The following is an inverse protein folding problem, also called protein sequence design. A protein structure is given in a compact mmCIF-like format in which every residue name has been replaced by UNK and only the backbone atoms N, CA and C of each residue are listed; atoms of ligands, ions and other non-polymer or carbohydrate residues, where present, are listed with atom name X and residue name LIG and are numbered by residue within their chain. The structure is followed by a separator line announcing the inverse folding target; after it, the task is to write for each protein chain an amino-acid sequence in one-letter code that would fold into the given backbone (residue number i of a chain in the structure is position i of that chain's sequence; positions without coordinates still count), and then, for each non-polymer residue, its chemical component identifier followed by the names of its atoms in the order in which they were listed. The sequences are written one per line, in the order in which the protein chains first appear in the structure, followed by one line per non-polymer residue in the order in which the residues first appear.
data_IF_229424122329
#
_entry.id   IF_229424122329
#
_cell.length_a   1.000
_cell.length_b   1.000
_cell.length_c   1.000
_cell.angle_alpha   90.00
_cell.angle_beta   90.00
_cell.angle_gamma   90.00
#
_symmetry.space_group_name_H-M   'P 1'
#
loop_
_entity.id
_entity.type
_entity.pdbx_description
1 polymer ?
#
# COMPACT_ATOMS: atom_id res chain seq x y z
N UNK A 1 44.93 -62.11 45.65
CA UNK A 1 44.74 -60.59 45.90
C UNK A 1 44.73 -60.01 45.03
N UNK A 2 44.58 -59.54 43.77
CA UNK A 2 44.37 -59.18 42.18
C UNK A 2 43.36 -59.43 41.33
N UNK A 3 42.22 -59.63 41.66
CA UNK A 3 41.26 -59.85 40.56
C UNK A 3 39.59 -58.95 40.17
N UNK A 4 40.05 -57.81 41.15
CA UNK A 4 39.20 -56.54 40.41
C UNK A 4 39.49 -55.67 39.24
N UNK A 5 40.81 -55.77 38.83
CA UNK A 5 41.42 -54.77 38.29
C UNK A 5 41.41 -55.23 36.53
N UNK A 6 41.23 -56.51 35.99
CA UNK A 6 41.30 -57.05 34.69
C UNK A 6 39.48 -57.19 34.40
N UNK A 7 38.66 -57.32 35.15
CA UNK A 7 37.12 -57.34 34.95
C UNK A 7 36.95 -55.68 34.30
N UNK A 8 37.70 -54.48 35.12
CA UNK A 8 37.21 -53.24 34.62
C UNK A 8 37.64 -52.83 33.39
N UNK A 9 38.62 -53.44 33.13
CA UNK A 9 39.60 -53.46 31.44
C UNK A 9 38.67 -53.72 30.41
N UNK A 10 38.37 -55.11 30.60
CA UNK A 10 37.40 -55.98 29.46
C UNK A 10 36.15 -55.33 29.57
N UNK A 11 35.40 -54.18 30.41
CA UNK A 11 34.08 -53.44 30.31
C UNK A 11 34.39 -52.26 29.53
N UNK A 12 35.76 -51.92 29.79
CA UNK A 12 35.94 -50.64 29.18
C UNK A 12 36.32 -50.39 27.49
N UNK A 13 36.44 -51.47 27.06
CA UNK A 13 37.16 -52.15 25.49
C UNK A 13 35.65 -52.40 24.90
N UNK A 14 35.02 -52.91 25.68
CA UNK A 14 33.23 -53.27 24.84
C UNK A 14 32.89 -51.88 24.90
N UNK A 15 33.11 -50.57 25.54
CA UNK A 15 32.01 -49.40 25.32
C UNK A 15 32.72 -48.73 24.13
N UNK A 16 33.87 -48.94 23.64
CA UNK A 16 34.86 -48.33 22.44
C UNK A 16 34.62 -49.06 21.07
N UNK A 17 33.70 -49.57 20.98
CA UNK A 17 33.62 -50.43 19.93
C UNK A 17 32.56 -48.87 19.03
N UNK A 18 33.30 -48.36 18.05
CA UNK A 18 32.62 -47.19 16.93
C UNK A 18 31.94 -47.52 16.18
N UNK A 19 30.48 -47.67 16.55
CA UNK A 19 29.36 -48.59 15.77
C UNK A 19 29.88 -47.40 14.21
N UNK A 20 30.62 -48.37 13.51
CA UNK A 20 31.13 -48.06 11.89
C UNK A 20 30.03 -47.78 10.88
N UNK A 21 29.37 -46.95 10.92
CA UNK A 21 28.63 -46.14 10.12
C UNK A 21 29.18 -46.20 8.90
N UNK A 22 29.27 -46.77 7.54
CA UNK A 22 30.02 -46.68 6.48
C UNK A 22 30.46 -44.83 6.01
N UNK A 23 31.00 -44.31 5.98
CA UNK A 23 31.42 -42.93 5.64
C UNK A 23 30.14 -42.48 4.51
N UNK A 24 29.89 -43.36 3.44
CA UNK A 24 29.24 -43.33 2.81
C UNK A 24 27.73 -43.30 3.15
N UNK A 25 27.09 -43.69 4.33
CA UNK A 25 25.68 -43.58 4.58
C UNK A 25 25.89 -42.33 5.72
N UNK A 26 26.87 -41.63 6.30
CA UNK A 26 27.00 -40.77 6.90
C UNK A 26 26.86 -39.58 6.30
N UNK A 27 27.42 -39.53 5.03
CA UNK A 27 27.74 -38.48 4.12
C UNK A 27 26.38 -38.76 3.42
N UNK A 28 25.60 -39.43 3.45
CA UNK A 28 24.27 -39.38 2.53
C UNK A 28 23.10 -38.90 3.28
N UNK A 29 23.13 -39.49 4.77
CA UNK A 29 22.34 -39.07 6.04
C UNK A 29 22.90 -37.70 6.21
N UNK A 30 23.96 -37.28 6.13
CA UNK A 30 24.46 -35.39 6.11
C UNK A 30 23.29 -34.48 5.07
N UNK A 31 23.99 -35.35 3.94
CA UNK A 31 23.20 -34.41 2.65
C UNK A 31 21.55 -34.13 2.68
N UNK A 32 21.03 -35.88 3.09
CA UNK A 32 19.34 -35.40 3.41
C UNK A 32 19.22 -34.68 4.51
N UNK A 33 19.91 -34.66 5.33
CA UNK A 33 19.64 -33.61 6.41
C UNK A 33 19.68 -32.41 5.94
N UNK A 34 20.37 -31.99 5.67
CA UNK A 34 21.03 -30.56 4.78
C UNK A 34 19.83 -30.13 3.69
N UNK A 35 19.27 -30.99 2.71
CA UNK A 35 18.38 -31.00 1.66
C UNK A 35 16.76 -30.76 2.51
N UNK A 36 16.78 -31.85 3.72
CA UNK A 36 15.33 -31.45 4.54
C UNK A 36 15.80 -30.45 5.08
N UNK A 37 16.21 -29.84 5.92
CA UNK A 37 16.68 -28.34 6.79
C UNK A 37 16.43 -27.42 5.59
N UNK A 38 16.90 -27.36 4.19
CA UNK A 38 16.59 -26.16 3.45
C UNK A 38 15.41 -26.27 2.75
N UNK A 39 14.32 -27.37 2.89
CA UNK A 39 13.10 -27.90 2.37
C UNK A 39 11.95 -27.11 3.38
N UNK A 40 12.55 -27.46 4.79
CA UNK A 40 11.55 -26.79 6.03
C UNK A 40 11.85 -25.32 6.03
N UNK A 41 13.20 -24.83 5.88
CA UNK A 41 13.53 -23.28 6.03
C UNK A 41 12.69 -22.32 4.90
N UNK A 42 12.55 -23.21 3.56
CA UNK A 42 11.79 -22.55 2.76
C UNK A 42 10.10 -23.03 2.71
N UNK A 43 9.91 -23.92 3.23
CA UNK A 43 8.58 -24.33 3.84
C UNK A 43 8.06 -22.93 4.69
N UNK A 44 8.68 -22.72 5.61
CA UNK A 44 8.46 -21.96 6.52
C UNK A 44 8.18 -20.73 6.31
N UNK A 45 9.30 -20.10 5.16
CA UNK A 45 9.08 -19.07 4.98
C UNK A 45 8.15 -18.62 3.97
N UNK A 46 7.63 -19.85 3.38
CA UNK A 46 5.77 -19.86 2.73
C UNK A 46 5.01 -19.66 3.51
N UNK A 47 5.23 -20.59 4.56
CA UNK A 47 3.98 -20.35 5.75
C UNK A 47 3.93 -19.18 6.18
N UNK A 48 5.38 -18.28 6.48
CA UNK A 48 5.34 -16.95 7.09
C UNK A 48 4.54 -15.60 6.18
N UNK A 49 5.24 -15.93 4.94
CA UNK A 49 4.70 -15.02 4.07
C UNK A 49 3.22 -14.96 3.99
N UNK A 50 2.38 -16.20 3.44
CA UNK A 50 1.29 -16.77 3.51
C UNK A 50 0.31 -16.22 4.63
N UNK A 51 1.02 -16.68 6.18
CA UNK A 51 0.28 -15.95 7.10
C UNK A 51 0.21 -14.06 6.97
N UNK A 52 1.19 -13.79 6.64
CA UNK A 52 1.34 -11.90 6.28
C UNK A 52 -0.11 -11.79 5.67
N UNK A 53 0.16 -12.67 4.77
CA UNK A 53 -1.25 -12.24 3.34
C UNK A 53 -2.29 -12.43 3.73
N UNK A 54 -2.75 -13.53 4.77
CA UNK A 54 -3.59 -14.29 5.82
C UNK A 54 -4.17 -12.59 6.34
N UNK A 55 -2.96 -12.69 7.08
CA UNK A 55 -3.49 -11.27 8.27
C UNK A 55 -3.77 -10.22 7.55
N UNK A 56 -3.27 -9.34 6.70
CA UNK A 56 -3.76 -8.39 5.79
C UNK A 56 -4.94 -8.58 5.15
N UNK A 57 -5.24 -9.84 4.91
CA UNK A 57 -7.05 -10.04 4.18
C UNK A 57 -7.84 -10.25 5.18
N UNK A 58 -7.50 -10.25 6.55
CA UNK A 58 -8.53 -10.34 7.18
C UNK A 58 -8.56 -8.84 8.01
N UNK A 59 -7.70 -8.17 8.12
CA UNK A 59 -7.75 -6.98 8.43
C UNK A 59 -8.80 -5.57 7.38
N UNK A 60 -8.37 -6.50 6.02
CA UNK A 60 -9.34 -6.08 5.07
C UNK A 60 -10.88 -6.14 4.90
N UNK A 61 -11.05 -7.46 5.35
CA UNK A 61 -12.08 -8.16 5.37
C UNK A 61 -13.04 -7.42 6.64
N UNK A 62 -12.02 -7.39 7.69
CA UNK A 62 -12.63 -6.89 8.79
C UNK A 62 -12.83 -5.17 8.41
N UNK A 63 -11.90 -4.31 7.98
CA UNK A 63 -12.48 -3.07 7.40
C UNK A 63 -13.53 -3.09 6.02
N UNK A 64 -13.70 -4.09 5.11
CA UNK A 64 -14.79 -4.08 4.69
C UNK A 64 -16.41 -3.80 5.11
N UNK A 65 -16.15 -4.94 6.32
CA UNK A 65 -17.24 -5.79 7.13
C UNK A 65 -17.80 -4.52 8.14
N UNK A 66 -16.81 -3.30 8.33
CA UNK A 66 -17.31 -2.23 9.54
C UNK A 66 -17.65 -1.23 8.48
N UNK A 67 -17.37 -1.02 6.95
CA UNK A 67 -17.71 0.04 6.41
C UNK A 67 -19.07 -0.67 5.42
N UNK A 68 -19.32 -2.17 5.89
CA UNK A 68 -20.87 -2.48 5.26
C UNK A 68 -21.96 -2.13 6.43
N UNK A 69 -21.35 -2.25 7.66
CA UNK A 69 -22.31 -2.37 8.60
C UNK A 69 -22.17 -1.08 8.58
N UNK A 70 -21.74 0.06 9.08
CA UNK A 70 -22.29 1.66 8.92
C UNK A 70 -22.50 2.06 7.77
N UNK A 71 -22.67 1.75 6.44
CA UNK A 71 -23.44 1.73 5.63
C UNK A 71 -24.89 1.58 5.96
N UNK A 72 -25.14 -0.10 6.41
CA UNK A 72 -26.78 -0.49 6.75
C UNK A 72 -27.12 0.46 7.69
N UNK A 73 -26.18 1.06 8.57
CA UNK A 73 -26.45 1.96 9.77
C UNK A 73 -26.99 3.17 8.87
N UNK A 74 -26.44 3.49 8.35
CA UNK A 74 -27.14 4.94 7.54
C UNK A 74 -28.07 4.05 6.49
N UNK A 75 -28.28 3.38 6.01
CA UNK A 75 -29.64 2.88 5.86
C UNK A 75 -30.63 2.87 6.23
N UNK A 76 -30.76 2.36 7.27
CA UNK A 76 -31.17 2.15 8.37
C UNK A 76 -32.27 3.58 8.62
N UNK A 77 -30.85 4.21 9.24
CA UNK A 77 -31.68 5.34 9.72
C UNK A 77 -32.16 6.29 8.15
N UNK A 78 -31.85 6.46 7.00
CA UNK A 78 -32.29 6.80 6.09
C UNK A 78 -33.66 6.35 6.10
N UNK A 79 -34.08 5.43 6.24
CA UNK A 79 -35.65 4.09 5.88
C UNK A 79 -36.05 4.87 7.22
N UNK A 80 -35.73 5.21 8.11
CA UNK A 80 -36.47 5.89 9.67
C UNK A 80 -37.20 7.25 9.53
N UNK A 81 -35.84 7.66 8.88
CA UNK A 81 -36.30 9.16 8.39
C UNK A 81 -36.95 9.62 6.99
N UNK A 82 -37.39 8.49 6.19
CA UNK A 82 -37.75 8.61 4.83
C UNK A 82 -39.35 7.96 5.33
N UNK A 83 -39.07 6.81 6.44
CA UNK A 83 -40.87 6.57 7.07
C UNK A 83 -41.37 7.61 8.28
N UNK A 84 -40.60 8.68 8.87
CA UNK A 84 -41.16 9.55 9.73
C UNK A 84 -41.53 10.77 8.59
N UNK A 85 -40.93 10.97 7.63
CA UNK A 85 -41.24 11.68 7.03
C UNK A 85 -42.61 11.70 6.11
N UNK A 86 -42.95 10.38 5.21
CA UNK A 86 -44.27 9.93 5.15
C UNK A 86 -45.42 9.99 6.28
N UNK A 87 -44.74 9.50 7.08
CA UNK A 87 -45.86 10.09 8.31
C UNK A 87 -46.11 11.29 8.62
N UNK A 88 -45.31 12.40 8.80
CA UNK A 88 -45.77 13.85 8.66
C UNK A 88 -46.56 13.99 7.41
N UNK A 89 -46.91 13.41 6.07
CA UNK A 89 -46.98 13.69 5.39
C UNK A 89 -48.79 13.66 4.95
N UNK A 90 -48.25 12.35 5.77
CA UNK A 90 -49.74 11.61 5.81
C UNK A 90 -51.00 12.63 7.00
N UNK A 91 -50.22 13.14 7.94
CA UNK A 91 -51.02 14.05 9.11
C UNK A 91 -50.52 15.50 8.82
N UNK A 92 -50.05 15.76 7.29
CA UNK A 92 -49.96 17.31 7.31
C UNK A 92 -50.79 17.03 5.89
N UNK A 93 -50.63 15.97 5.02
CA UNK A 93 -52.74 16.27 4.32
C UNK A 93 -53.59 17.13 4.61
N UNK A 94 -53.68 17.03 5.86
CA UNK A 94 -54.78 17.92 6.77
C UNK A 94 -54.32 19.64 6.67
N UNK A 95 -53.35 19.83 6.54
CA UNK A 95 -52.76 20.85 6.85
C UNK A 95 -52.28 21.55 5.51
N UNK A 96 -52.77 22.78 5.45
CA UNK A 96 -52.16 24.29 4.69
C UNK A 96 -51.58 23.94 3.45
N UNK A 97 -51.81 24.57 1.92
CA UNK A 97 -51.31 24.14 0.88
C UNK A 97 -49.44 24.82 1.23
N UNK A 98 -49.22 25.34 1.91
CA UNK A 98 -48.23 25.86 2.58
C UNK A 98 -47.12 25.10 3.08
N UNK A 99 -48.07 23.76 4.11
CA UNK A 99 -46.53 23.06 4.49
C UNK A 99 -46.45 21.94 3.50
N UNK A 100 -47.39 21.56 2.48
CA UNK A 100 -47.21 21.06 1.52
C UNK A 100 -46.08 21.02 0.83
N UNK A 101 -46.06 22.30 0.16
CA UNK A 101 -44.72 22.96 -0.50
C UNK A 101 -43.46 22.76 0.37
N UNK A 102 -43.67 23.37 1.45
CA UNK A 102 -42.17 22.96 2.83
C UNK A 102 -41.43 21.37 2.53
N UNK A 103 -42.58 20.83 2.52
CA UNK A 103 -41.92 19.12 2.76
C UNK A 103 -41.60 18.56 1.37
N UNK A 104 -42.40 19.12 0.13
CA UNK A 104 -41.56 18.76 -1.25
C UNK A 104 -40.62 19.62 -1.35
N UNK A 105 -40.20 20.60 -0.95
CA UNK A 105 -38.62 21.57 -0.67
C UNK A 105 -37.87 20.14 -0.08
N UNK A 106 -38.31 19.54 1.29
CA UNK A 106 -37.43 18.90 1.83
C UNK A 106 -37.09 17.47 1.17
N UNK A 107 -38.18 17.12 0.74
CA UNK A 107 -38.04 15.59 -0.22
C UNK A 107 -36.88 15.88 -1.24
N UNK A 108 -36.84 16.87 -2.00
CA UNK A 108 -35.83 17.37 -2.88
C UNK A 108 -34.54 17.36 -2.48
N UNK A 109 -34.11 18.01 -1.12
CA UNK A 109 -33.32 17.99 -0.72
C UNK A 109 -32.26 16.79 0.29
N UNK A 110 -33.36 15.61 0.48
CA UNK A 110 -33.08 14.44 0.54
C UNK A 110 -32.79 13.82 -0.52
N UNK A 111 -33.32 13.96 -1.84
CA UNK A 111 -33.20 13.40 -2.64
C UNK A 111 -31.84 13.67 -3.36
N UNK A 112 -31.34 15.03 -3.25
CA UNK A 112 -30.04 15.97 -3.38
C UNK A 112 -28.71 14.88 -2.94
N UNK A 113 -29.14 14.95 -1.52
CA UNK A 113 -28.15 14.31 -0.25
C UNK A 113 -27.69 12.74 -0.62
N UNK A 114 -29.02 12.21 -1.27
CA UNK A 114 -28.82 10.50 -1.18
C UNK A 114 -28.07 10.48 -2.97
N UNK A 115 -28.11 11.34 -3.70
CA UNK A 115 -27.29 11.36 -5.04
C UNK A 115 -25.73 12.22 -4.74
N UNK A 116 -25.76 12.45 -3.85
CA UNK A 116 -24.48 13.03 -3.71
C UNK A 116 -23.65 11.80 -2.90
N UNK A 117 -24.02 11.40 -2.10
CA UNK A 117 -24.06 10.23 -1.15
C UNK A 117 -23.72 8.96 -2.49
N UNK A 118 -24.61 8.65 -3.13
CA UNK A 118 -24.25 7.38 -4.36
C UNK A 118 -22.74 7.88 -5.26
N UNK A 119 -23.05 9.69 -5.36
CA UNK A 119 -21.66 9.81 -6.17
C UNK A 119 -20.31 9.55 -5.77
N UNK A 120 -20.54 10.38 -4.46
CA UNK A 120 -19.02 9.71 -3.33
C UNK A 120 -18.33 8.53 -3.51
N UNK A 121 -19.27 7.93 -3.14
CA UNK A 121 -19.33 6.61 -2.77
C UNK A 121 -18.63 5.73 -4.22
N UNK A 122 -19.55 6.38 -5.36
CA UNK A 122 -18.90 5.39 -6.69
C UNK A 122 -17.46 6.06 -7.29
N UNK A 123 -16.83 7.36 -7.10
CA UNK A 123 -15.75 7.67 -6.31
C UNK A 123 -14.99 7.14 -5.73
N UNK A 124 -15.42 6.61 -4.41
CA UNK A 124 -14.48 5.78 -3.41
C UNK A 124 -13.80 4.45 -4.32
N UNK A 125 -15.49 3.97 -4.62
CA UNK A 125 -15.48 2.64 -5.51
C UNK A 125 -14.07 2.73 -6.51
N UNK A 126 -14.18 3.64 -7.31
CA UNK A 126 -13.27 3.87 -8.36
C UNK A 126 -12.10 3.86 -8.20
N UNK A 127 -11.56 5.32 -7.42
CA UNK A 127 -10.70 4.89 -6.40
C UNK A 127 -9.56 3.80 -5.62
N UNK A 128 -10.35 3.04 -5.26
CA UNK A 128 -10.13 2.33 -4.73
C UNK A 128 -9.66 0.52 -6.12
N UNK A 129 -10.62 0.95 -6.89
CA UNK A 129 -10.31 0.15 -7.92
C UNK A 129 -9.06 -0.15 -9.12
N UNK A 130 -9.01 1.32 -8.87
CA UNK A 130 -7.49 1.89 -9.61
C UNK A 130 -6.37 1.91 -8.77
N UNK A 131 -6.47 1.79 -7.39
CA UNK A 131 -5.09 1.25 -6.69
C UNK A 131 -4.90 -0.24 -6.64
N UNK A 132 -5.95 -0.78 -6.18
CA UNK A 132 -5.89 -2.30 -6.93
C UNK A 132 -5.51 -2.81 -7.94
N UNK A 133 -5.95 -2.21 -8.94
CA UNK A 133 -5.54 -2.73 -10.27
C UNK A 133 -3.75 -2.10 -10.44
N UNK A 134 -3.71 -1.21 -9.72
CA UNK A 134 -2.04 -0.67 -9.73
C UNK A 134 -1.50 -1.73 -9.55
N UNK A 135 -1.92 -2.27 -7.88
CA UNK A 135 -1.00 -3.09 -7.13
C UNK A 135 -0.85 -4.34 -7.85
N UNK A 136 -1.93 -5.18 -7.97
CA UNK A 136 -1.98 -6.46 -9.17
C UNK A 136 -1.01 -6.17 -10.28
N UNK A 137 -0.65 -4.72 -11.24
CA UNK A 137 0.21 -4.65 -12.10
C UNK A 137 1.45 -4.58 -11.54
N UNK A 138 1.81 -4.26 -10.86
CA UNK A 138 2.86 -3.99 -9.44
C UNK A 138 3.84 -4.81 -9.49
N UNK A 139 2.93 -5.65 -8.79
CA UNK A 139 2.97 -7.33 -8.06
C UNK A 139 3.32 -8.21 -9.11
N UNK A 140 2.47 -8.17 -10.24
CA UNK A 140 2.73 -8.95 -11.66
C UNK A 140 3.86 -8.86 -12.00
N UNK A 141 4.47 -7.39 -12.77
CA UNK A 141 5.67 -6.99 -13.24
C UNK A 141 6.58 -7.10 -12.29
N UNK A 142 6.56 -6.88 -10.80
CA UNK A 142 8.03 -7.50 -10.03
C UNK A 142 8.13 -9.13 -9.16
N UNK A 143 7.21 -9.69 -9.38
CA UNK A 143 6.62 -10.48 -8.68
C UNK A 143 7.41 -12.16 -9.16
N UNK A 144 8.67 -11.93 -9.64
CA UNK A 144 9.63 -12.65 -9.94
C UNK A 144 10.84 -12.18 -9.45
N UNK A 145 10.77 -11.19 -8.53
CA UNK A 145 11.98 -10.74 -7.44
C UNK A 145 11.77 -11.25 -6.34
N UNK A 146 11.53 -12.53 -5.71
CA UNK A 146 11.27 -12.80 -4.49
C UNK A 146 12.34 -12.34 -3.96
N UNK A 147 12.55 -10.99 -3.74
CA UNK A 147 13.72 -10.24 -3.12
C UNK A 147 13.34 -9.41 -1.70
N UNK A 148 14.14 -9.62 -0.66
CA UNK A 148 13.90 -8.90 0.72
C UNK A 148 14.14 -7.41 -0.20
N UNK A 149 14.70 -6.95 -0.57
CA UNK A 149 15.32 -5.46 -1.31
C UNK A 149 14.60 -4.42 -2.24
N UNK A 150 13.19 -5.00 -2.34
CA UNK A 150 11.65 -4.44 -3.12
C UNK A 150 10.29 -4.97 -2.07
N UNK A 151 9.96 -4.22 -1.65
CA UNK A 151 9.00 -4.59 -0.79
C UNK A 151 7.45 -3.10 -1.53
N UNK A 152 6.45 -4.07 -1.65
CA UNK A 152 5.30 -3.26 -2.43
C UNK A 152 4.36 -3.05 -1.24
N UNK A 153 3.69 -1.89 -0.81
CA UNK A 153 2.42 -1.84 0.57
C UNK A 153 2.51 -0.69 -0.08
N UNK A 154 0.55 -0.97 0.08
CA UNK A 154 -0.57 -0.02 0.18
C UNK A 154 -1.05 0.54 1.56
N UNK A 155 -0.98 1.93 1.61
CA UNK A 155 -1.57 2.50 2.49
C UNK A 155 -2.57 3.71 2.39
N UNK A 156 -3.94 3.79 2.80
CA UNK A 156 -4.88 4.42 2.25
C UNK A 156 -4.65 5.40 0.95
N UNK A 157 -4.94 4.17 0.16
CA UNK A 157 -4.76 4.31 -0.98
C UNK A 157 -3.83 4.93 -1.90
N UNK A 158 -2.71 4.86 -1.19
CA UNK A 158 -1.52 5.33 -1.89
C UNK A 158 -0.42 3.51 -2.15
N UNK A 159 -0.21 4.12 -2.76
CA UNK A 159 1.14 2.96 -3.02
C UNK A 159 2.70 3.11 -3.11
N UNK A 160 3.09 2.29 -2.22
CA UNK A 160 4.64 2.35 -1.84
C UNK A 160 5.54 1.19 -2.16
N UNK A 161 6.47 1.78 -3.31
CA UNK A 161 7.29 0.82 -3.71
C UNK A 161 8.85 1.36 -3.11
N UNK A 162 9.53 0.23 -2.08
CA UNK A 162 10.11 0.59 -1.10
C UNK A 162 11.52 -0.44 -1.64
N UNK A 163 12.97 0.61 -1.92
CA UNK A 163 13.74 -0.47 -2.66
C UNK A 163 15.15 0.01 -1.45
N UNK A 164 15.73 -1.24 -1.34
CA UNK A 164 17.01 -1.05 -0.43
C UNK A 164 18.31 -0.36 -1.44
N UNK A 165 18.80 0.62 -0.38
CA UNK A 165 20.08 0.88 -0.73
C UNK A 165 21.23 0.46 -1.19
N UNK A 166 21.31 -0.96 -0.88
CA UNK A 166 22.05 -1.63 -1.04
C UNK A 166 22.05 -2.11 -2.11
N UNK A 167 20.84 -2.62 -3.15
CA UNK A 167 20.35 -2.88 -3.98
C UNK A 167 20.56 -2.07 -5.07
N UNK A 168 20.27 -1.04 -4.91
CA UNK A 168 20.20 0.66 -5.66
C UNK A 168 21.32 1.06 -5.82
N UNK A 169 22.35 1.03 -5.11
CA UNK A 169 23.24 1.70 -5.28
C UNK A 169 24.78 0.84 -4.75
N UNK A 170 25.90 1.43 -4.94
CA UNK A 170 27.01 0.95 -5.09
C UNK A 170 27.46 1.63 -3.68
N UNK A 171 28.21 0.74 -2.49
CA UNK A 171 28.73 1.36 -1.32
C UNK A 171 29.19 2.46 -1.35
N UNK A 172 28.43 3.56 -0.76
CA UNK A 172 28.70 5.27 -0.54
C UNK A 172 29.07 5.93 -2.08
N UNK A 173 28.33 5.43 -3.37
CA UNK A 173 27.95 5.90 -4.05
C UNK A 173 26.53 6.37 -4.57
N UNK A 174 26.53 7.17 -5.61
CA UNK A 174 25.52 7.48 -6.18
C UNK A 174 25.03 6.40 -7.56
N UNK A 175 25.98 5.89 -7.90
CA UNK A 175 25.78 4.78 -9.18
C UNK A 175 24.79 3.51 -8.92
N UNK A 176 23.92 3.55 -10.31
CA UNK A 176 23.25 2.57 -10.27
C UNK A 176 23.66 1.49 -10.05
N UNK A 177 23.67 0.27 -9.71
CA UNK A 177 23.26 -1.00 -9.70
C UNK A 177 22.73 -1.58 -11.07
N UNK A 178 23.15 -2.32 -11.93
CA UNK A 178 22.28 -3.04 -12.96
C UNK A 178 21.20 -3.44 -12.54
N UNK A 179 21.04 -4.51 -11.25
CA UNK A 179 19.49 -4.62 -10.87
C UNK A 179 19.21 -3.30 -10.61
N UNK A 180 19.13 -2.50 -9.95
CA UNK A 180 18.30 -1.59 -9.85
C UNK A 180 17.91 -1.13 -11.08
N UNK A 181 18.54 -0.57 -12.44
CA UNK A 181 17.50 -0.58 -13.66
C UNK A 181 16.66 -1.75 -14.34
N UNK A 182 16.95 -2.79 -13.85
CA UNK A 182 16.44 -3.45 -14.13
C UNK A 182 14.79 -3.70 -13.50
N UNK A 183 14.91 -3.11 -12.02
CA UNK A 183 13.49 -2.84 -11.18
C UNK A 183 13.12 -1.79 -11.50
N UNK A 184 13.71 -0.55 -11.49
CA UNK A 184 13.31 0.90 -12.26
C UNK A 184 12.42 0.31 -13.65
N UNK A 185 13.28 -0.21 -14.44
CA UNK A 185 12.51 -0.56 -15.60
C UNK A 185 11.41 -1.22 -16.09
N UNK A 186 11.23 -2.28 -14.65
CA UNK A 186 9.80 -2.67 -14.62
C UNK A 186 8.58 -1.47 -13.74
N UNK A 187 9.10 -0.83 -12.95
CA UNK A 187 8.31 0.08 -11.95
C UNK A 187 8.11 1.01 -13.49
N UNK A 188 8.52 1.42 -14.22
CA UNK A 188 8.62 2.51 -15.31
C UNK A 188 7.88 1.73 -16.24
N UNK A 189 7.73 1.05 -16.47
CA UNK A 189 6.61 0.45 -17.61
C UNK A 189 5.21 0.35 -17.00
N UNK A 190 4.99 0.30 -15.59
CA UNK A 190 3.89 0.48 -14.75
C UNK A 190 3.22 1.91 -14.34
N UNK A 191 3.99 2.44 -14.44
CA UNK A 191 4.02 4.13 -14.71
C UNK A 191 3.53 4.52 -15.73
N UNK A 192 4.15 4.17 -16.72
CA UNK A 192 4.15 4.63 -18.16
C UNK A 192 2.51 4.18 -18.74
N UNK A 193 2.01 2.78 -18.21
CA UNK A 193 0.59 2.40 -18.54
C UNK A 193 0.06 3.51 -17.54
N UNK A 194 -0.02 3.94 -16.62
CA UNK A 194 -0.57 4.67 -15.40
C UNK A 194 -0.42 6.31 -16.07
N UNK A 195 -0.55 7.23 -16.80
CA UNK A 195 -0.25 8.82 -16.78
C UNK A 195 -1.16 9.28 -15.85
N UNK A 196 -2.37 9.10 -15.25
CA UNK A 196 -3.46 9.70 -14.37
C UNK A 196 -2.67 9.52 -12.64
N UNK A 197 -1.42 9.31 -12.75
CA UNK A 197 -0.16 9.12 -11.25
C UNK A 197 0.48 9.71 -11.01
N UNK A 198 0.51 10.30 -9.95
CA UNK A 198 2.10 11.05 -9.56
C UNK A 198 2.66 10.26 -9.21
N UNK A 199 3.76 10.73 -9.32
CA UNK A 199 5.17 9.88 -8.51
C UNK A 199 6.43 10.61 -8.18
N UNK A 200 6.24 10.27 -6.27
CA UNK A 200 6.85 11.06 -5.71
C UNK A 200 8.36 10.14 -5.53
N UNK A 201 9.38 10.30 -5.39
CA UNK A 201 10.89 9.63 -5.44
C UNK A 201 11.33 9.92 -3.90
N UNK A 202 11.42 9.38 -2.48
CA UNK A 202 11.80 9.69 -1.33
C UNK A 202 13.15 8.86 -1.18
N UNK A 203 14.15 9.77 -0.62
CA UNK A 203 15.50 9.25 -0.30
C UNK A 203 15.37 9.67 0.92
N UNK A 204 15.67 8.24 1.80
CA UNK A 204 16.01 7.64 3.35
C UNK A 204 17.22 7.35 3.27
N UNK A 205 17.89 7.57 4.52
CA UNK A 205 19.04 7.61 5.14
C UNK A 205 19.47 6.59 6.30
N UNK A 206 20.04 6.55 7.25
CA UNK A 206 19.85 6.05 8.93
C UNK A 206 20.58 7.51 9.14
N UNK A 207 20.63 7.36 10.54
CA UNK A 207 21.35 8.40 11.72
C UNK A 207 23.03 8.26 11.36
N UNK A 208 23.24 7.57 10.43
CA UNK A 208 25.06 8.02 10.58
C UNK A 208 25.59 9.26 9.58
N UNK A 209 26.63 10.02 10.84
CA UNK A 209 26.36 11.25 9.45
C UNK A 209 27.11 10.99 8.23
N UNK A 210 26.73 11.74 7.56
CA UNK A 210 27.56 11.54 6.07
C UNK A 210 27.94 13.12 5.78
N UNK A 211 29.45 13.21 5.28
CA UNK A 211 30.34 14.69 5.03
C UNK A 211 31.30 14.40 3.68
N UNK A 212 30.82 14.81 3.07
CA UNK A 212 32.04 14.69 1.24
C UNK A 212 31.74 15.22 0.58
N UNK A 213 32.68 15.37 -0.51
CA UNK A 213 32.56 17.00 -1.11
C UNK A 213 31.23 16.48 -2.11
N UNK A 214 30.30 17.89 -2.08
CA UNK A 214 29.03 18.06 -2.68
C UNK A 214 27.77 17.41 -1.59
N UNK A 215 27.98 16.72 -0.62
CA UNK A 215 27.22 16.09 0.24
C UNK A 215 27.37 16.54 1.97
N UNK A 216 26.97 18.02 2.06
CA UNK A 216 27.12 17.93 3.61
C UNK A 216 26.87 17.23 4.96
N UNK A 217 25.54 16.68 4.35
CA UNK A 217 24.80 16.01 5.25
C UNK A 217 24.09 14.86 5.14
N UNK A 218 23.17 14.25 5.60
CA UNK A 218 21.90 12.90 5.26
C UNK A 218 20.73 13.75 4.47
N UNK A 219 20.55 14.93 4.21
CA UNK A 219 19.81 15.59 3.53
C UNK A 219 19.72 15.75 2.14
N UNK A 220 21.18 15.88 1.98
CA UNK A 220 22.05 16.20 0.80
C UNK A 220 22.27 14.89 0.29
N UNK A 221 22.51 13.82 0.58
CA UNK A 221 22.82 12.78 0.65
C UNK A 221 21.28 11.57 0.14
N UNK A 222 20.24 11.73 0.73
CA UNK A 222 18.89 11.63 0.59
C UNK A 222 18.23 12.36 -0.71
N UNK A 223 17.88 13.57 -0.85
CA UNK A 223 18.01 14.15 -2.00
C UNK A 223 18.44 14.05 -3.49
N UNK A 224 19.84 13.86 -3.09
CA UNK A 224 20.45 13.30 -4.45
C UNK A 224 20.06 12.19 -4.92
N UNK A 225 20.33 11.13 -3.91
CA UNK A 225 19.79 9.96 -4.53
C UNK A 225 18.32 9.64 -5.04
N UNK A 226 17.51 10.28 -4.38
CA UNK A 226 16.19 10.29 -4.88
C UNK A 226 16.00 11.13 -6.19
N UNK A 227 17.04 12.20 -6.99
CA UNK A 227 16.96 12.97 -7.94
C UNK A 227 17.72 11.71 -8.83
N UNK A 228 18.74 10.79 -8.89
CA UNK A 228 19.50 10.11 -9.51
C UNK A 228 18.47 9.08 -9.75
N UNK A 229 17.35 8.81 -8.85
CA UNK A 229 16.14 7.89 -9.77
C UNK A 229 15.42 8.74 -10.46
N UNK A 230 14.91 9.67 -10.15
CA UNK A 230 13.95 10.54 -10.65
C UNK A 230 14.65 10.54 -12.03
N UNK A 231 15.76 10.61 -12.55
CA UNK A 231 17.00 11.05 -13.66
C UNK A 231 16.94 9.80 -14.64
N UNK A 232 16.61 8.72 -14.13
CA UNK A 232 16.55 7.53 -14.51
C UNK A 232 15.49 7.35 -15.20
N UNK A 233 14.38 7.04 -14.31
CA UNK A 233 13.05 7.22 -14.58
C UNK A 233 12.65 8.15 -15.99
N UNK A 234 13.41 9.18 -15.79
CA UNK A 234 12.53 10.40 -16.93
C UNK A 234 13.43 9.89 -18.40
N UNK A 235 15.14 9.84 -18.29
CA UNK A 235 15.75 9.98 -19.54
C UNK A 235 15.89 8.71 -20.02
N UNK A 236 15.98 7.39 -19.31
CA UNK A 236 16.12 5.95 -19.56
C UNK A 236 14.56 5.29 -19.93
N UNK A 237 14.04 5.68 -19.11
CA UNK A 237 12.55 5.01 -19.09
C UNK A 237 11.45 5.69 -19.68
N UNK A 238 11.58 7.32 -19.52
CA UNK A 238 10.51 7.92 -20.35
C UNK A 238 9.29 8.20 -19.57
N UNK A 239 9.49 7.70 -18.14
CA UNK A 239 8.43 8.44 -17.57
C UNK A 239 8.69 10.05 -17.45
N UNK A 240 7.47 10.41 -17.50
CA UNK A 240 7.14 11.93 -18.09
C UNK A 240 7.24 13.02 -16.45
N UNK A 241 8.25 13.96 -16.46
CA UNK A 241 8.80 14.33 -15.73
C UNK A 241 7.78 15.56 -15.04
N UNK A 242 6.99 15.81 -15.59
CA UNK A 242 5.96 16.64 -15.21
C UNK A 242 4.93 15.54 -13.68
N UNK A 243 5.19 15.00 -13.80
CA UNK A 243 4.58 13.52 -12.47
C UNK A 243 5.58 13.35 -11.35
N UNK A 244 6.67 13.65 -11.58
CA UNK A 244 7.76 13.11 -11.19
C UNK A 244 8.12 14.12 -10.07
N UNK A 245 8.14 13.75 -8.97
CA UNK A 245 9.09 14.92 -7.64
C UNK A 245 9.95 13.87 -7.02
N UNK A 246 11.36 14.92 -6.62
CA UNK A 246 11.92 13.60 -6.37
C UNK A 246 12.57 14.86 -4.84
N UNK A 247 12.23 14.53 -4.11
CA UNK A 247 12.45 14.47 -2.37
C UNK A 247 13.34 13.96 -1.26
N UNK A 248 14.00 14.56 -0.43
CA UNK A 248 14.61 13.93 0.58
C UNK A 248 14.49 14.01 1.78
N UNK A 249 14.21 12.70 2.85
CA UNK A 249 13.80 12.62 3.98
C UNK A 249 14.86 12.54 4.96
N UNK A 250 16.33 12.22 4.96
CA UNK A 250 17.12 12.55 5.79
C UNK A 250 16.78 10.68 6.45
N UNK A 251 17.14 11.14 7.61
CA UNK A 251 16.81 9.93 8.96
C UNK A 251 16.14 9.77 10.24
N UNK A 252 14.89 11.16 9.69
CA UNK A 252 14.04 11.21 10.45
C UNK A 252 12.44 10.75 10.33
N UNK A 253 12.74 9.27 9.25
CA UNK A 253 11.68 8.96 9.10
C UNK A 253 12.22 7.34 8.80
N UNK A 254 12.54 6.84 10.20
CA UNK A 254 12.80 5.55 10.47
C UNK A 254 12.07 4.65 9.98
N UNK A 255 12.08 3.24 9.90
CA UNK A 255 11.44 2.16 9.82
C UNK A 255 11.72 0.99 11.07
N UNK A 256 12.86 1.29 10.99
CA UNK A 256 13.22 0.14 12.25
C UNK A 256 14.74 1.12 12.89
N UNK A 257 14.64 0.71 14.01
CA UNK A 257 15.97 1.08 15.01
C UNK A 257 17.52 1.35 14.50
N UNK A 258 18.04 2.19 14.63
CA UNK A 258 19.01 2.78 14.41
C UNK A 258 20.13 2.16 15.10
N UNK A 259 20.15 1.64 16.57
CA UNK A 259 20.90 0.96 16.82
C UNK A 259 21.55 -0.02 16.88
N UNK A 260 20.79 -1.02 15.76
CA UNK A 260 21.14 -1.71 14.52
C UNK A 260 21.30 -2.07 13.64
N UNK A 261 22.90 -2.97 12.89
CA UNK A 261 23.03 -2.57 11.39
C UNK A 261 21.96 -3.33 10.95
N UNK A 262 21.09 -4.03 11.17
CA UNK A 262 20.37 -4.53 10.22
C UNK A 262 19.10 -3.31 10.27
N UNK A 263 18.90 -2.82 11.41
CA UNK A 263 17.46 -1.70 11.55
C UNK A 263 18.57 -0.62 10.61
N UNK A 264 19.66 -0.16 10.82
CA UNK A 264 20.17 0.79 9.51
C UNK A 264 20.19 0.91 8.23
N UNK A 265 20.06 -0.53 8.07
CA UNK A 265 19.94 -1.00 6.95
C UNK A 265 18.78 -0.93 5.92
N UNK A 266 17.91 -1.16 6.69
CA UNK A 266 16.38 -0.73 6.62
C UNK A 266 16.01 0.56 6.28
N UNK A 267 16.44 1.34 7.37
CA UNK A 267 16.39 2.75 7.20
C UNK A 267 17.22 3.15 5.66
N UNK A 268 18.09 2.94 5.32
CA UNK A 268 18.48 3.08 4.21
C UNK A 268 18.12 2.78 3.14
N UNK A 269 16.91 3.52 2.40
CA UNK A 269 15.94 3.14 1.06
C UNK A 269 15.59 4.37 0.39
N UNK A 270 15.53 3.96 -0.60
CA UNK A 270 14.49 4.77 -1.99
C UNK A 270 12.71 4.12 -1.70
N UNK A 271 11.93 5.10 -1.73
CA UNK A 271 10.69 5.10 -1.42
C UNK A 271 9.55 5.67 -2.44
N UNK A 272 9.30 4.91 -3.96
CA UNK A 272 8.49 5.66 -4.86
C UNK A 272 7.08 5.48 -3.96
N UNK A 273 6.57 6.38 -3.90
CA UNK A 273 5.16 6.85 -3.89
C UNK A 273 4.80 7.42 -4.76
N UNK A 274 3.37 6.27 -5.01
CA UNK A 274 2.60 6.71 -6.28
C UNK A 274 1.21 7.01 -5.90
N UNK A 275 0.81 8.30 -6.20
CA UNK A 275 -0.35 8.70 -5.83
C UNK A 275 -1.47 8.80 -7.10
N UNK A 276 -2.53 9.19 -6.83
CA UNK A 276 -3.94 9.33 -7.77
C UNK A 276 -3.75 11.01 -8.10
N UNK A 277 -3.62 11.61 -9.14
CA UNK A 277 -3.70 12.99 -9.37
C UNK A 277 -5.31 13.16 -8.41
N UNK A 278 -5.11 14.26 -7.72
CA UNK A 278 -5.83 14.81 -6.37
C UNK A 278 -6.86 15.83 -7.71
N UNK A 279 -5.96 16.72 -8.73
CA UNK A 279 -7.03 17.49 -9.13
C UNK A 279 -8.01 16.94 -10.34
N UNK A 280 -7.79 15.34 -10.14
CA UNK A 280 -9.11 14.73 -11.27
C UNK A 280 -10.15 14.75 -10.25
N UNK A 281 -9.90 14.34 -8.76
CA UNK A 281 -10.63 13.85 -7.29
C UNK A 281 -11.61 15.13 -7.25
N UNK A 282 -10.83 16.68 -7.63
CA UNK A 282 -11.73 17.50 -7.08
C UNK A 282 -12.13 18.21 -7.73
N UNK A 283 -11.90 18.15 -8.99
CA UNK A 283 -12.42 18.05 -10.37
C UNK A 283 -13.91 17.64 -10.75
N UNK A 284 -13.73 16.06 -9.77
CA UNK A 284 -15.20 15.17 -10.20
C UNK A 284 -16.04 15.68 -8.76
N UNK A 285 -15.39 16.63 -7.73
CA UNK A 285 -16.31 16.68 -6.66
C UNK A 285 -16.76 18.67 -6.66
N UNK A 286 -16.63 19.06 -8.16
CA UNK A 286 -16.23 20.53 -8.11
C UNK A 286 -17.17 20.59 -9.44
N UNK A 287 -17.49 19.93 -10.55
CA UNK A 287 -18.31 19.26 -11.25
C UNK A 287 -19.75 18.89 -10.83
N UNK A 288 -19.84 18.00 -9.69
CA UNK A 288 -20.88 17.69 -8.66
C UNK A 288 -21.53 18.64 -7.92
N UNK A 289 -20.69 19.58 -7.76
CA UNK A 289 -20.67 20.71 -7.23
C UNK A 289 -22.18 21.78 -7.50
N UNK A 290 -21.13 21.98 -8.98
CA UNK A 290 -21.74 22.69 -9.63
C UNK A 290 -22.95 22.53 -10.66
N UNK A 291 -22.88 21.31 -11.01
CA UNK A 291 -24.53 20.81 -11.38
C UNK A 291 -25.42 20.45 -10.33
N UNK A 292 -24.99 20.12 -8.69
CA UNK A 292 -26.59 20.59 -7.97
C UNK A 292 -26.51 21.98 -7.91
N UNK A 293 -26.21 23.01 -7.91
CA UNK A 293 -26.16 24.71 -8.17
C UNK A 293 -27.12 24.91 -8.86
N UNK A 294 -26.42 24.66 -10.58
CA UNK A 294 -27.30 24.67 -11.72
C UNK A 294 -28.65 23.97 -11.74
N UNK A 295 -28.89 23.17 -10.91
CA UNK A 295 -30.23 21.98 -10.60
C UNK A 295 -31.12 23.57 -9.81
N UNK A 296 -30.51 24.21 -8.82
CA UNK A 296 -30.90 24.76 -7.77
C UNK A 296 -31.35 26.34 -8.70
N UNK A 297 -30.62 26.85 -9.44
CA UNK A 297 -31.01 28.00 -10.46
C UNK A 297 -31.73 28.01 -11.52
N UNK A 298 -32.01 26.91 -11.88
CA UNK A 298 -33.30 26.18 -13.02
C UNK A 298 -34.84 25.94 -12.64
N UNK A 299 -34.70 25.84 -11.16
CA UNK A 299 -35.65 25.43 -10.71
C UNK A 299 -36.79 26.95 -9.80
N UNK A 300 -35.79 28.17 -9.74
CA UNK A 300 -35.83 29.17 -9.35
C UNK A 300 -36.53 30.41 -9.97
N UNK A 301 -37.14 29.95 -11.12
CA UNK A 301 -37.86 30.63 -12.43
C UNK A 301 -39.23 30.51 -12.05
N UNK A 302 -39.82 31.73 -11.67
CA UNK A 302 -41.51 31.51 -11.86
C UNK A 302 -41.85 31.46 -12.88
N UNK A 303 -42.95 30.60 -13.40
CA UNK A 303 -43.61 30.30 -15.09
C UNK A 303 -44.01 31.40 -14.89
N UNK A 304 -44.11 32.47 -16.33
CA UNK A 304 -44.60 33.84 -16.44
C UNK A 304 -46.04 33.16 -16.90
N UNK A 305 -46.93 33.90 -15.66
CA UNK A 305 -48.48 34.06 -15.34
C UNK A 305 -48.75 34.27 -16.69
N UNK A 306 -49.92 33.37 -16.42
CA UNK A 306 -51.16 33.77 -17.74
C UNK A 306 -51.88 34.68 -17.59
N UNK A 307 -51.83 35.43 -18.30
CA UNK A 307 -52.89 36.39 -18.52
C UNK A 307 -54.06 36.07 -18.78
N UNK A 308 -55.25 35.75 -18.03
CA UNK A 308 -56.21 34.89 -18.43
C UNK A 308 -57.34 36.55 -18.77
N UNK A 309 -57.41 36.39 -20.13
CA UNK A 309 -58.66 37.35 -20.40
C UNK A 309 -60.07 36.07 -20.38
#
# INVERSE_FOLDING_TARGET
MNAPKILLATLAVVVLLPACVSKKKYTAIQLSNQTLNEKLAEANRQLDACRGDKSVLEARVAEIQNKNDHLKDQVAQLNSTNAALLNNVSQMATLSKQEATNLEKSLEQIREQDLRIRRLQDALTKKDSVTLALVVSLKSSLGNLNDTDVTVNVEKSVVFISLSDKMLFQSGSTKLSARAKQVLEKVATVLNDKPEMEVLVEGHTDNVPISRDCIKDNWDLSAMRATTITRVLQNDYNVDPARITAGGRSEYVPLASNETPEGRSTNRRIRIVILPKLDQFFGMIEDGLKAAEDMQQGMGAPAPGGTEE
#
